data_IF_629000480905
#
_entry.id   IF_629000480905
#
_cell.length_a   1.000
_cell.length_b   1.000
_cell.length_c   1.000
_cell.angle_alpha   90.00
_cell.angle_beta   90.00
_cell.angle_gamma   90.00
#
_symmetry.space_group_name_H-M   'P 1'
#
loop_
_entity.id
_entity.type
_entity.pdbx_description
1 polymer ?
#
# COMPACT_ATOMS: atom_id res chain seq x y z
N UNK A 1 17.31 -12.24 -17.12
CA UNK A 1 16.49 -12.00 -16.42
C UNK A 1 16.15 -10.85 -15.14
N UNK A 2 16.07 -9.81 -15.59
CA UNK A 2 16.01 -8.77 -14.69
C UNK A 2 14.95 -9.05 -13.41
N UNK A 3 15.85 -9.54 -12.01
CA UNK A 3 14.87 -9.61 -11.13
C UNK A 3 14.95 -7.94 -10.56
N UNK A 4 13.93 -7.41 -11.87
CA UNK A 4 13.68 -5.73 -10.68
C UNK A 4 12.76 -6.15 -9.85
N UNK A 5 13.60 -5.82 -8.30
CA UNK A 5 13.37 -6.31 -7.47
C UNK A 5 11.66 -5.62 -7.14
N UNK A 6 10.54 -6.32 -7.41
CA UNK A 6 9.84 -5.86 -6.99
C UNK A 6 8.98 -6.33 -5.63
N UNK A 7 9.85 -6.66 -4.73
CA UNK A 7 9.72 -6.49 -3.21
C UNK A 7 9.39 -5.12 -2.64
N UNK A 8 9.71 -3.92 -3.03
CA UNK A 8 8.88 -2.52 -2.74
C UNK A 8 7.49 -2.33 -3.07
N UNK A 9 7.54 -2.54 -4.83
CA UNK A 9 5.92 -2.33 -4.93
C UNK A 9 4.78 -3.59 -4.27
N UNK A 10 5.09 -4.64 -4.18
CA UNK A 10 4.33 -5.38 -3.23
C UNK A 10 4.25 -5.56 -2.15
N UNK A 11 5.00 -4.82 -1.14
CA UNK A 11 4.56 -4.06 0.16
C UNK A 11 4.38 -3.55 0.36
N UNK A 12 4.06 -2.01 -0.80
CA UNK A 12 3.63 -1.26 -0.59
C UNK A 12 2.12 -1.28 -1.16
N UNK A 13 1.86 -1.92 -1.66
CA UNK A 13 0.46 -3.07 -2.06
C UNK A 13 -0.37 -3.71 -1.33
N UNK A 14 0.51 -4.90 -0.57
CA UNK A 14 0.15 -5.23 1.06
C UNK A 14 -0.37 -4.72 2.00
N UNK A 15 0.67 -3.54 2.68
CA UNK A 15 0.39 -2.88 3.35
C UNK A 15 -0.78 -1.25 3.24
N UNK A 16 -0.83 -1.20 1.77
CA UNK A 16 -2.22 -0.66 1.89
C UNK A 16 -3.50 -1.49 1.48
N UNK A 17 -3.17 -2.73 1.19
CA UNK A 17 -4.79 -3.63 1.13
C UNK A 17 -4.93 -3.91 3.28
N UNK A 18 -4.41 -3.88 3.53
CA UNK A 18 -4.08 -3.78 5.24
C UNK A 18 -5.25 -2.92 5.51
N UNK A 19 -4.65 -1.86 5.18
CA UNK A 19 -4.74 -0.11 5.34
C UNK A 19 -6.08 -0.05 5.37
N UNK A 20 -6.67 -0.17 4.09
CA UNK A 20 -7.96 0.24 3.19
C UNK A 20 -8.68 -0.69 4.38
N UNK A 21 -8.54 -1.85 4.50
CA UNK A 21 -9.18 -2.90 5.27
C UNK A 21 -9.66 -2.42 6.33
N UNK A 22 -8.85 -1.76 7.85
CA UNK A 22 -9.23 -1.75 8.88
C UNK A 22 -9.29 -0.17 9.12
N UNK A 23 -9.07 0.84 7.98
CA UNK A 23 -9.56 2.40 7.96
C UNK A 23 -11.08 2.32 7.71
N UNK A 24 -11.71 1.35 7.20
CA UNK A 24 -13.34 1.41 7.82
C UNK A 24 -14.06 0.98 8.76
N UNK A 25 -12.81 0.68 9.81
CA UNK A 25 -13.40 0.03 11.07
C UNK A 25 -13.47 1.48 12.15
N UNK A 26 -12.89 2.54 11.52
CA UNK A 26 -12.55 3.21 12.48
C UNK A 26 -11.42 3.48 13.39
N UNK A 27 -10.30 2.73 13.23
CA UNK A 27 -9.11 2.44 14.14
C UNK A 27 -8.49 3.87 13.57
N UNK A 28 -7.37 4.28 14.55
CA UNK A 28 -6.33 5.31 14.07
C UNK A 28 -5.46 5.29 13.08
N UNK A 29 -4.84 5.50 12.27
CA UNK A 29 -3.30 4.85 11.33
C UNK A 29 -2.34 4.29 12.01
N UNK A 30 -2.10 5.43 13.14
CA UNK A 30 -1.08 4.85 14.53
C UNK A 30 -1.64 3.41 15.38
N UNK A 31 -2.72 2.94 15.21
CA UNK A 31 -3.07 1.80 15.96
C UNK A 31 -3.30 0.55 14.87
N UNK A 32 -3.32 1.02 13.77
CA UNK A 32 -3.19 -0.01 12.23
C UNK A 32 -2.18 -0.26 12.36
N UNK A 33 -1.09 0.71 12.00
CA UNK A 33 0.38 0.34 11.68
C UNK A 33 0.40 -0.38 12.89
N UNK A 34 0.69 -0.23 14.40
CA UNK A 34 0.80 -0.82 15.54
C UNK A 34 0.56 -2.43 15.55
N UNK A 35 -0.66 -2.55 14.73
CA UNK A 35 -1.73 -4.15 15.13
C UNK A 35 -1.05 -4.81 14.37
N UNK A 36 -1.19 -4.39 12.82
CA UNK A 36 -1.07 -4.82 11.69
C UNK A 36 -0.04 -4.98 11.12
N UNK A 37 0.73 -4.49 10.64
CA UNK A 37 1.37 -3.76 9.75
C UNK A 37 3.28 -3.96 10.56
N UNK A 38 3.30 -3.23 11.66
CA UNK A 38 4.51 -3.64 12.24
C UNK A 38 5.02 -5.03 12.50
N UNK A 39 4.31 -5.94 13.10
CA UNK A 39 4.23 -7.47 13.58
C UNK A 39 4.82 -8.02 12.31
N UNK A 40 4.64 -7.59 11.15
CA UNK A 40 4.49 -8.40 9.82
C UNK A 40 6.13 -8.02 9.16
N UNK A 41 5.68 -6.35 8.64
CA UNK A 41 7.12 -5.90 8.23
C UNK A 41 7.89 -5.21 8.96
N UNK A 42 8.38 -4.83 10.44
CA UNK A 42 9.16 -4.27 10.83
C UNK A 42 9.44 -3.24 10.75
N UNK A 43 8.31 -2.35 9.75
CA UNK A 43 8.63 -0.87 9.26
C UNK A 43 8.25 0.01 9.85
N UNK A 44 9.56 1.55 9.98
CA UNK A 44 8.93 2.53 10.78
C UNK A 44 7.63 3.17 10.38
N UNK A 45 7.07 3.91 11.17
CA UNK A 45 5.88 4.49 11.69
C UNK A 45 6.17 5.96 9.96
N UNK A 46 7.60 6.24 9.86
CA UNK A 46 7.66 6.88 8.60
C UNK A 46 7.37 6.64 7.23
N UNK A 47 7.70 5.06 7.35
CA UNK A 47 8.14 4.38 6.16
C UNK A 47 6.35 3.96 5.82
N UNK A 48 5.75 3.44 6.84
CA UNK A 48 4.42 3.48 6.98
C UNK A 48 3.61 4.53 5.95
N UNK A 49 3.82 5.71 6.88
CA UNK A 49 3.08 6.81 5.83
C UNK A 49 4.27 7.05 4.52
N UNK A 50 4.74 6.38 4.12
CA UNK A 50 5.35 6.55 2.91
C UNK A 50 4.76 5.98 2.11
N UNK A 51 4.61 4.77 2.27
CA UNK A 51 3.81 3.62 1.23
C UNK A 51 2.43 3.94 1.02
N UNK A 52 1.68 4.92 2.47
CA UNK A 52 0.33 5.24 1.93
C UNK A 52 0.22 6.63 1.04
N UNK A 53 1.18 6.95 1.10
CA UNK A 53 1.44 8.59 0.33
C UNK A 53 1.57 8.16 -1.13
N UNK A 54 3.09 6.92 -1.16
CA UNK A 54 3.08 6.39 -2.22
C UNK A 54 1.72 5.89 -3.20
N UNK A 55 0.79 5.23 -2.08
CA UNK A 55 -0.68 4.60 -3.46
C UNK A 55 -1.54 5.77 -2.96
N UNK A 56 -1.31 6.85 -2.39
CA UNK A 56 -2.22 8.15 -2.88
C UNK A 56 -1.88 8.99 -3.81
N UNK A 57 -0.81 8.58 -4.41
CA UNK A 57 -0.51 9.89 -5.42
C UNK A 57 -1.17 9.64 -6.54
N UNK A 58 -1.74 10.63 -6.98
CA UNK A 58 -2.91 10.53 -8.42
C UNK A 58 -1.93 10.24 -9.45
N UNK A 59 -0.77 10.03 -9.88
CA UNK A 59 -0.14 9.33 -10.92
C UNK A 59 0.04 7.71 -10.81
N UNK A 60 -0.36 7.53 -9.34
CA UNK A 60 -0.35 5.84 -9.40
C UNK A 60 -1.87 5.06 -9.20
N UNK A 61 -3.24 6.06 -8.96
CA UNK A 61 -4.54 6.38 -8.77
C UNK A 61 -4.61 6.04 -10.84
N UNK A 62 -4.09 7.10 -11.66
CA UNK A 62 -4.27 7.12 -12.66
C UNK A 62 -3.81 5.82 -13.44
N UNK A 63 -2.72 5.35 -13.23
CA UNK A 63 -2.30 4.05 -14.47
C UNK A 63 -2.77 2.79 -13.63
N UNK A 64 -3.32 3.03 -11.68
CA UNK A 64 -4.02 1.75 -11.49
C UNK A 64 -5.96 1.75 -12.22
N UNK A 65 -5.79 2.59 -12.87
CA UNK A 65 -7.40 2.77 -13.81
C UNK A 65 -7.09 2.28 -15.14
N UNK A 66 -6.02 3.01 -16.07
CA UNK A 66 -5.32 2.49 -17.46
C UNK A 66 -5.40 1.12 -17.31
N UNK A 67 -4.73 0.00 -16.33
CA UNK A 67 -4.60 -0.89 -16.31
C UNK A 67 -6.01 -2.00 -16.11
N UNK A 68 -6.73 -1.37 -15.33
CA UNK A 68 -8.08 -2.52 -15.58
C UNK A 68 -9.09 -1.81 -16.87
N UNK A 69 -8.83 -1.01 -17.38
CA UNK A 69 -9.19 -0.51 -18.67
C UNK A 69 -8.84 -0.85 -19.75
N UNK A 70 -8.13 -1.44 -19.84
CA UNK A 70 -7.06 -2.89 -20.65
C UNK A 70 -7.27 -4.01 -20.73
N UNK A 71 -8.17 -4.40 -19.97
CA UNK A 71 -8.24 -5.59 -19.53
C UNK A 71 -9.83 -6.23 -20.25
N UNK A 72 -10.72 -4.56 -20.64
CA UNK A 72 -12.11 -4.96 -21.32
C UNK A 72 -11.84 -4.52 -22.56
N UNK A 73 -10.72 -4.06 -23.47
CA UNK A 73 -10.78 -3.44 -24.76
C UNK A 73 -10.56 -5.01 -25.49
#
# INVERSE_FOLDING_TARGET
MELKGCSYARRVTEVNAIYDEYAKTGLSNREIWRRYIYPIYSISEKTFYNYINAAAKPAVIEKGRELQLTLFG
#
